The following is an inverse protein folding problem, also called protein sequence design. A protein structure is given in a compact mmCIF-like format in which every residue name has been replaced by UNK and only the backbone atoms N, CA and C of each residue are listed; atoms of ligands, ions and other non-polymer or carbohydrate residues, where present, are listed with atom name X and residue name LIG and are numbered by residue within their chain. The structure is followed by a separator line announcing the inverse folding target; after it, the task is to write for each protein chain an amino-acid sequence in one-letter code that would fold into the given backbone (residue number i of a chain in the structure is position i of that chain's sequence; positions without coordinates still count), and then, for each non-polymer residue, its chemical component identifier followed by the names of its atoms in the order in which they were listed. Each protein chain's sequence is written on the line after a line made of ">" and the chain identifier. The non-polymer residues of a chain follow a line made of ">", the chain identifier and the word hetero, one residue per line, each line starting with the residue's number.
data_IF_347457030741
#
_entry.id   IF_347457030741
#
_cell.length_a   1.000
_cell.length_b   1.000
_cell.length_c   1.000
_cell.angle_alpha   90.00
_cell.angle_beta   90.00
_cell.angle_gamma   90.00
#
_symmetry.space_group_name_H-M   'P 1'
#
loop_
_entity.id
_entity.type
_entity.pdbx_description
1 polymer ?
#
# COMPACT_ATOMS: atom_id res chain seq x y z
N UNK A 1 10.63 -16.66 -9.37
CA UNK A 1 9.78 -16.82 -7.62
C UNK A 1 10.76 -15.57 -6.77
N UNK A 2 9.53 -14.57 -6.40
CA UNK A 2 10.94 -13.88 -5.29
C UNK A 2 11.02 -14.42 -4.28
N UNK A 3 11.90 -15.09 -3.51
CA UNK A 3 12.35 -16.28 -2.33
C UNK A 3 13.15 -16.01 -1.74
N UNK A 4 14.41 -15.27 -2.07
CA UNK A 4 15.41 -15.05 -0.90
C UNK A 4 15.48 -13.53 -0.88
N UNK A 5 16.25 -13.41 0.37
CA UNK A 5 16.43 -11.90 0.72
C UNK A 5 16.98 -11.00 -0.29
N UNK A 6 17.78 -11.37 -0.84
CA UNK A 6 18.02 -10.42 -2.36
C UNK A 6 16.92 -9.79 -2.73
N UNK A 7 16.26 -10.87 -4.09
CA UNK A 7 15.50 -10.45 -4.40
C UNK A 7 13.95 -9.93 -3.57
N UNK A 8 13.75 -10.38 -2.68
CA UNK A 8 12.99 -9.47 -1.64
C UNK A 8 13.55 -8.08 -1.64
N UNK A 9 14.80 -7.69 -1.55
CA UNK A 9 14.87 -6.35 -1.02
C UNK A 9 14.94 -5.42 -2.65
N UNK A 10 14.95 -6.00 -3.64
CA UNK A 10 14.67 -5.61 -4.73
C UNK A 10 13.49 -5.25 -4.75
N UNK A 11 12.41 -6.40 -4.74
CA UNK A 11 10.98 -6.16 -5.04
C UNK A 11 10.55 -5.09 -3.92
N UNK A 12 10.67 -4.31 -2.59
CA UNK A 12 10.61 -3.33 -1.91
C UNK A 12 11.27 -1.66 -2.80
N UNK A 13 12.50 -2.12 -2.95
CA UNK A 13 12.62 -1.12 -3.89
C UNK A 13 12.47 -0.38 -5.07
N UNK A 14 11.87 -1.43 -5.42
CA UNK A 14 11.08 -1.33 -6.88
C UNK A 14 9.37 -1.56 -7.02
N UNK A 15 9.17 -1.86 -5.12
CA UNK A 15 7.69 -2.04 -4.83
C UNK A 15 7.13 -1.01 -5.53
N UNK A 16 7.08 0.36 -5.97
CA UNK A 16 6.47 1.84 -6.46
C UNK A 16 6.06 1.10 -8.05
N UNK A 17 7.20 0.72 -8.67
CA UNK A 17 6.98 -0.17 -10.30
C UNK A 17 5.42 -1.20 -10.60
N UNK A 18 6.00 -1.97 -9.73
CA UNK A 18 5.51 -3.20 -9.35
C UNK A 18 4.25 -3.25 -8.94
N UNK A 19 3.74 -2.30 -7.49
CA UNK A 19 2.38 -2.18 -7.59
C UNK A 19 1.74 -1.48 -8.68
N UNK A 20 2.38 -0.06 -9.84
CA UNK A 20 1.48 0.82 -10.38
C UNK A 20 1.10 -0.08 -11.78
N UNK A 21 2.37 -0.97 -12.24
CA UNK A 21 2.50 -2.01 -13.18
C UNK A 21 1.37 -2.95 -12.89
N UNK A 22 1.18 -3.52 -12.00
CA UNK A 22 0.41 -4.95 -11.91
C UNK A 22 -0.84 -4.92 -12.61
N UNK A 23 -1.78 -3.22 -12.02
CA UNK A 23 -3.20 -3.91 -12.38
C UNK A 23 -3.68 -3.80 -13.91
N UNK A 24 -2.72 -2.88 -14.61
CA UNK A 24 -2.37 -2.35 -16.11
C UNK A 24 -1.77 -4.05 -17.13
N UNK A 25 -1.24 -4.65 -16.38
CA UNK A 25 -1.21 -6.28 -16.80
C UNK A 25 -2.46 -6.84 -16.44
N UNK A 26 -2.64 -7.27 -15.16
CA UNK A 26 -3.33 -8.27 -15.15
C UNK A 26 -4.82 -8.20 -15.27
N UNK A 27 -5.16 -7.16 -14.75
CA UNK A 27 -6.53 -6.71 -15.19
C UNK A 27 -7.03 -5.19 -15.93
N UNK A 28 -6.51 -5.31 -17.20
CA UNK A 28 -6.32 -3.55 -18.01
C UNK A 28 -7.94 -3.02 -17.90
N UNK A 29 -8.25 -1.91 -17.87
CA UNK A 29 -9.66 -1.69 -17.79
C UNK A 29 -8.90 -0.35 -19.22
N UNK A 30 -10.06 -0.35 -19.77
CA UNK A 30 -10.02 0.40 -21.27
C UNK A 30 -10.24 1.87 -20.83
N UNK A 31 -8.80 2.58 -21.41
CA UNK A 31 -8.58 4.02 -20.60
C UNK A 31 -9.98 4.65 -21.49
N UNK A 32 -10.73 5.57 -20.56
CA UNK A 32 -11.64 6.61 -20.87
C UNK A 32 -11.29 7.84 -21.28
N UNK A 33 -11.91 8.96 -21.42
CA UNK A 33 -11.18 10.37 -21.75
C UNK A 33 -10.70 11.15 -21.26
N UNK A 34 -11.09 10.69 -19.71
CA UNK A 34 -10.46 11.15 -18.63
C UNK A 34 -8.78 10.80 -18.47
N UNK A 35 -9.03 9.22 -18.48
CA UNK A 35 -7.77 8.86 -18.29
C UNK A 35 -6.58 9.64 -19.31
N UNK A 36 -6.93 9.69 -20.69
CA UNK A 36 -6.29 10.15 -21.50
C UNK A 36 -5.85 12.00 -21.23
N UNK A 37 -7.16 12.65 -20.80
CA UNK A 37 -6.84 14.20 -19.63
C UNK A 37 -5.31 14.25 -18.93
N UNK A 38 -5.71 13.19 -18.41
CA UNK A 38 -4.42 12.60 -16.95
C UNK A 38 -3.57 12.87 -17.30
N UNK A 39 -3.38 11.70 -18.38
CA UNK A 39 -1.93 11.26 -19.08
C UNK A 39 -1.15 12.32 -19.85
N UNK A 40 -2.17 13.00 -20.18
CA UNK A 40 -1.65 14.50 -21.25
C UNK A 40 -1.16 15.59 -20.05
N UNK A 41 -1.48 15.91 -18.89
CA UNK A 41 -1.51 16.60 -17.93
C UNK A 41 -0.10 16.65 -16.96
N UNK A 42 -0.15 15.16 -16.99
CA UNK A 42 0.85 14.26 -16.16
C UNK A 42 2.09 14.17 -17.28
N UNK A 43 2.14 14.18 -18.06
CA UNK A 43 3.25 14.00 -19.48
C UNK A 43 3.73 15.35 -19.58
N UNK A 44 2.79 16.58 -19.27
CA UNK A 44 3.20 17.92 -19.67
C UNK A 44 4.27 18.46 -18.37
N UNK A 45 3.90 18.08 -17.19
CA UNK A 45 4.46 18.70 -16.20
C UNK A 45 5.43 17.91 -16.46
N UNK A 46 5.50 16.11 -16.53
CA UNK A 46 6.92 15.75 -16.33
C UNK A 46 8.02 16.41 -17.24
N UNK A 47 7.70 17.33 -18.35
CA UNK A 47 8.00 17.86 -19.53
C UNK A 47 8.65 19.55 -18.82
N UNK A 48 7.90 20.06 -18.45
CA UNK A 48 7.83 21.32 -17.70
C UNK A 48 9.37 21.18 -16.63
N UNK A 49 9.42 19.63 -15.62
CA UNK A 49 10.23 19.83 -15.43
C UNK A 49 11.68 19.35 -15.27
N UNK A 50 11.74 18.82 -16.74
CA UNK A 50 12.81 18.25 -17.31
C UNK A 50 13.42 19.55 -18.16
N UNK A 51 12.66 20.56 -18.72
CA UNK A 51 12.82 21.78 -19.41
C UNK A 51 13.34 22.52 -18.49
N UNK A 52 13.13 23.02 -17.29
CA UNK A 52 13.72 23.72 -16.16
C UNK A 52 14.71 23.34 -15.43
N UNK A 53 14.34 21.83 -14.94
CA UNK A 53 15.00 21.35 -14.22
C UNK A 53 16.38 19.91 -14.49
N UNK A 54 16.42 19.95 -15.56
CA UNK A 54 17.36 19.00 -16.60
C UNK A 54 17.06 17.55 -16.38
N UNK A 55 17.50 16.79 -16.89
CA UNK A 55 18.01 15.58 -16.57
C UNK A 55 18.39 14.93 -14.73
N UNK A 56 18.94 15.72 -14.13
CA UNK A 56 19.42 15.67 -12.65
C UNK A 56 17.70 15.83 -11.96
N UNK A 57 17.16 16.96 -12.62
CA UNK A 57 15.31 17.23 -11.67
C UNK A 57 14.20 16.35 -11.57
N UNK A 58 14.72 15.81 -13.20
CA UNK A 58 13.77 14.65 -13.23
C UNK A 58 14.21 13.21 -12.37
N UNK A 59 15.58 13.05 -12.45
CA UNK A 59 15.63 11.59 -12.04
C UNK A 59 15.70 12.47 -10.46
N UNK A 60 15.98 13.39 -9.53
CA UNK A 60 15.72 13.31 -8.16
C UNK A 60 14.31 13.06 -7.39
N UNK A 61 13.47 13.72 -8.40
CA UNK A 61 11.98 13.20 -8.33
C UNK A 61 11.58 12.13 -8.59
N UNK A 62 12.02 11.10 -9.77
CA UNK A 62 11.78 9.81 -10.05
C UNK A 62 12.29 9.37 -8.84
N UNK A 63 13.79 9.12 -8.76
CA UNK A 63 14.61 8.65 -7.36
C UNK A 63 14.09 8.77 -5.92
N UNK A 64 13.71 9.96 -5.95
CA UNK A 64 12.93 10.40 -4.13
C UNK A 64 11.78 9.86 -4.08
N UNK A 65 11.03 9.25 -5.55
CA UNK A 65 9.53 8.19 -5.10
C UNK A 65 9.99 6.80 -5.07
N UNK A 66 10.83 6.57 -5.34
CA UNK A 66 11.23 5.04 -5.35
C UNK A 66 11.97 4.68 -3.82
N UNK A 67 12.95 6.07 -3.17
CA UNK A 67 13.51 5.88 -2.02
C UNK A 67 11.98 6.04 -1.26
N UNK A 68 11.07 6.97 -0.96
CA UNK A 68 9.65 7.01 -0.43
C UNK A 68 8.67 5.46 -0.35
N UNK A 69 8.33 5.19 -1.32
CA UNK A 69 7.80 4.31 -1.62
C UNK A 69 8.21 2.74 -1.83
N UNK A 70 9.30 2.84 -1.60
CA UNK A 70 10.15 1.91 -1.73
C UNK A 70 11.21 1.20 -0.28
N UNK A 71 12.30 1.58 -0.07
CA UNK A 71 12.77 1.36 1.32
C UNK A 71 12.56 2.18 2.85
N UNK A 72 12.23 3.42 2.16
CA UNK A 72 11.59 4.77 2.97
C UNK A 72 11.34 4.27 4.79
N UNK A 73 11.24 4.63 5.91
CA UNK A 73 10.63 3.88 6.78
C UNK A 73 9.40 3.72 6.89
N UNK A 74 8.73 4.96 6.47
CA UNK A 74 7.27 5.07 6.42
C UNK A 74 6.71 3.90 5.74
N UNK A 75 7.00 3.80 4.41
CA UNK A 75 6.93 3.08 2.98
C UNK A 75 6.39 1.49 3.68
N UNK A 76 6.98 1.28 4.74
CA UNK A 76 6.84 -0.40 5.33
C UNK A 76 5.32 -0.04 6.17
N UNK A 77 4.49 0.83 5.96
CA UNK A 77 2.95 0.60 5.80
C UNK A 77 2.09 0.25 4.80
N UNK A 78 2.64 -0.06 3.65
CA UNK A 78 2.26 -0.45 2.14
C UNK A 78 2.58 -1.86 2.79
N UNK A 79 3.36 -2.58 3.26
CA UNK A 79 3.84 -3.99 3.36
C UNK A 79 2.98 -4.12 4.36
N UNK A 80 2.56 -3.42 5.27
CA UNK A 80 1.90 -3.58 6.79
C UNK A 80 0.58 -3.81 6.16
N UNK A 81 -0.26 -3.01 5.19
CA UNK A 81 -1.51 -3.08 5.26
C UNK A 81 -1.92 -4.01 3.89
N UNK A 82 -0.91 -5.00 3.25
CA UNK A 82 -1.33 -5.77 2.27
C UNK A 82 -0.77 -7.36 2.23
N UNK A 83 -0.41 -7.27 3.39
CA UNK A 83 0.70 -8.52 3.57
C UNK A 83 0.89 -9.18 4.84
N UNK A 84 0.29 -10.71 4.63
CA UNK A 84 0.01 -11.58 5.97
C UNK A 84 0.98 -11.60 6.64
N UNK A 85 1.19 -11.29 7.96
CA UNK A 85 2.48 -11.72 8.40
C UNK A 85 1.74 -12.73 10.15
N UNK A 86 0.69 -12.77 10.01
CA UNK A 86 0.08 -13.52 10.70
C UNK A 86 -1.24 -14.32 10.00
N UNK A 87 -1.18 -15.80 9.89
CA UNK A 87 -2.21 -16.08 9.34
C UNK A 87 -3.34 -15.98 9.32
N UNK A 88 -4.30 -15.95 8.21
CA UNK A 88 -5.63 -15.34 8.31
C UNK A 88 -6.09 -14.10 8.66
N UNK A 89 -4.83 -13.14 8.75
CA UNK A 89 -5.35 -11.78 9.03
C UNK A 89 -4.70 -10.80 7.51
N UNK A 90 -5.62 -9.85 6.88
CA UNK A 90 -5.02 -9.69 5.91
C UNK A 90 -4.56 -7.74 5.69
N UNK A 91 -4.83 -7.35 7.22
CA UNK A 91 -4.35 -5.95 7.51
C UNK A 91 -4.08 -5.61 8.80
N UNK A 92 -3.61 -4.10 9.10
CA UNK A 92 -2.58 -4.11 10.62
C UNK A 92 -2.73 -3.20 10.99
N UNK A 93 -3.22 -2.55 11.78
CA UNK A 93 -2.82 -1.36 12.48
C UNK A 93 -1.90 -1.49 12.55
N UNK A 94 -0.98 -0.18 12.51
CA UNK A 94 0.58 0.93 13.59
C UNK A 94 0.46 1.18 14.75
N UNK A 95 1.03 1.23 15.83
CA UNK A 95 0.97 1.72 16.89
C UNK A 95 2.37 2.13 17.43
N UNK A 96 2.72 3.47 16.24
CA UNK A 96 4.36 3.43 16.48
C UNK A 96 4.30 4.52 16.46
N UNK A 97 5.24 5.63 16.85
CA UNK A 97 6.03 7.09 16.84
C UNK A 97 5.75 8.15 15.63
N UNK A 98 5.57 6.80 14.50
CA UNK A 98 5.98 7.56 13.15
C UNK A 98 4.46 8.03 12.54
N UNK A 99 2.99 7.63 13.08
CA UNK A 99 1.52 7.75 13.02
C UNK A 99 1.86 9.21 13.47
N UNK A 100 2.51 10.12 14.23
CA UNK A 100 2.53 11.50 14.59
C UNK A 100 3.03 12.38 13.75
N UNK A 101 4.18 11.75 12.64
CA UNK A 101 4.87 12.69 11.17
C UNK A 101 3.87 11.65 10.11
N UNK A 102 2.50 11.04 10.37
CA UNK A 102 1.79 10.02 8.86
C UNK A 102 0.30 10.73 9.42
N UNK A 103 -0.01 11.55 10.47
CA UNK A 103 -1.13 12.28 10.59
C UNK A 103 -1.89 10.66 10.77
N UNK A 104 -1.81 10.20 11.46
CA UNK A 104 -2.41 8.72 11.98
C UNK A 104 -2.66 7.45 11.16
N UNK A 105 -2.40 7.85 9.85
CA UNK A 105 -2.71 6.99 8.93
C UNK A 105 -2.54 5.54 9.25
N UNK A 106 -1.76 4.92 10.21
CA UNK A 106 -1.22 3.79 10.57
C UNK A 106 -2.40 3.07 11.60
N UNK A 107 -3.24 3.90 12.00
CA UNK A 107 -4.60 3.43 12.17
C UNK A 107 -5.74 3.07 11.28
N UNK A 108 -5.07 1.98 10.60
CA UNK A 108 -5.41 0.84 9.63
C UNK A 108 -7.22 0.64 9.53
N UNK A 109 -7.02 -0.60 10.52
CA UNK A 109 -7.68 -0.82 10.83
C UNK A 109 -9.41 -0.13 10.69
N UNK A 110 -9.05 0.87 11.89
CA UNK A 110 -9.89 2.13 12.13
C UNK A 110 -10.54 2.87 11.16
N UNK A 111 -9.47 3.13 10.21
CA UNK A 111 -9.74 3.91 9.19
C UNK A 111 -10.72 2.99 8.14
N UNK A 112 -10.13 1.12 8.11
CA UNK A 112 -11.41 0.79 6.96
C UNK A 112 -12.58 0.58 7.55
N UNK A 113 -12.65 0.66 9.17
CA UNK A 113 -14.41 0.35 9.61
C UNK A 113 -14.66 1.54 9.01
N UNK A 114 -14.44 2.48 9.68
CA UNK A 114 -14.78 3.76 9.79
C UNK A 114 -14.21 4.67 8.99
N UNK A 115 -14.14 4.51 7.35
CA UNK A 115 -13.69 5.69 6.08
C UNK A 115 -14.12 7.43 6.42
N UNK A 116 -15.29 7.88 7.13
CA UNK A 116 -15.66 8.91 7.25
C UNK A 116 -15.46 9.65 8.73
N UNK A 117 -14.82 8.76 9.41
CA UNK A 117 -13.76 9.28 10.78
C UNK A 117 -12.49 10.04 10.15
N UNK A 118 -12.13 11.34 10.61
CA UNK A 118 -11.10 12.27 9.87
C UNK A 118 -10.00 11.19 10.98
N UNK A 119 -8.64 11.48 10.15
CA UNK A 119 -7.34 10.55 10.83
C UNK A 119 -7.25 11.26 12.01
N UNK A 120 -7.33 12.88 12.55
CA UNK A 120 -7.28 13.15 13.80
C UNK A 120 -7.97 12.33 15.02
N UNK A 121 -8.78 11.90 14.33
CA UNK A 121 -10.10 11.12 15.39
C UNK A 121 -10.01 9.72 15.80
N UNK A 122 -8.98 8.96 14.77
CA UNK A 122 -9.22 7.67 14.40
C UNK A 122 -8.85 6.92 15.82
N UNK A 123 -7.76 7.67 16.76
CA UNK A 123 -7.56 7.20 17.97
C UNK A 123 -8.65 7.16 19.41
N UNK A 124 -9.63 7.95 19.23
CA UNK A 124 -10.97 7.58 19.50
C UNK A 124 -11.82 6.62 19.10
N UNK A 125 -12.12 5.78 17.48
CA UNK A 125 -12.47 4.72 17.57
C UNK A 125 -12.35 3.17 18.57
N UNK A 126 -10.61 3.65 18.29
CA UNK A 126 -9.99 2.40 19.34
C UNK A 126 -10.76 2.33 20.50
N UNK A 127 -10.14 3.91 21.06
CA UNK A 127 -10.90 3.78 22.60
C UNK A 127 -12.21 3.79 22.61
N UNK A 128 -13.52 3.49 21.93
CA UNK A 128 -14.56 3.55 22.44
C UNK A 128 -15.01 2.14 21.95
N UNK A 129 -14.49 1.03 21.26
CA UNK A 129 -15.08 -0.21 21.16
C UNK A 129 -13.73 -0.74 21.25
N UNK A 130 -12.74 -0.24 22.10
CA UNK A 130 -11.41 -1.57 22.43
C UNK A 130 -11.65 -3.46 21.95
N UNK A 131 -12.43 -3.32 22.42
CA UNK A 131 -12.69 -5.20 22.03
C UNK A 131 -12.91 -5.55 21.22
N UNK A 132 -12.88 -4.77 19.78
CA UNK A 132 -12.79 -5.05 18.68
C UNK A 132 -11.05 -5.06 17.89
N UNK A 133 -10.35 -4.18 18.57
CA UNK A 133 -8.90 -3.72 18.57
C UNK A 133 -7.75 -4.23 19.28
N UNK A 134 -8.48 -4.66 20.22
CA UNK A 134 -6.92 -4.74 21.41
C UNK A 134 -6.50 -6.06 21.01
N UNK A 135 -7.05 -7.30 20.72
CA UNK A 135 -6.82 -8.58 20.44
C UNK A 135 -6.01 -8.80 19.06
N UNK A 136 -6.16 -7.70 17.93
CA UNK A 136 -5.14 -7.60 16.65
C UNK A 136 -4.37 -7.63 16.74
N UNK A 137 -3.95 -8.44 15.48
CA UNK A 137 -2.55 -8.18 15.48
C UNK A 137 -1.79 -6.54 15.03
N UNK A 138 -0.89 -6.41 14.94
CA UNK A 138 -0.53 -4.83 15.33
C UNK A 138 1.22 -4.85 15.21
N UNK A 139 1.47 -3.81 14.44
CA UNK A 139 2.94 -3.54 14.39
C UNK A 139 3.58 -2.27 15.08
N UNK A 140 4.32 -2.43 16.06
CA UNK A 140 5.12 -1.09 16.76
C UNK A 140 6.18 -0.22 15.48
N UNK A 141 6.86 -0.62 14.32
CA UNK A 141 7.58 -0.38 13.86
C UNK A 141 7.30 -0.92 12.48
N UNK A 142 7.43 0.23 11.38
CA UNK A 142 7.32 -0.03 9.96
C UNK A 142 8.77 -0.02 9.54
N UNK A 143 9.51 -0.11 10.18
CA UNK A 143 10.91 -0.62 9.38
C UNK A 143 11.31 -1.83 9.82
N UNK A 144 10.78 -2.49 11.04
CA UNK A 144 10.26 -3.80 11.34
C UNK A 144 9.63 -4.58 10.38
N UNK A 145 8.91 -4.36 10.07
CA UNK A 145 7.74 -4.43 8.95
C UNK A 145 8.67 -4.95 7.80
N UNK A 146 9.60 -3.79 7.32
CA UNK A 146 10.46 -3.81 6.04
C UNK A 146 11.74 -5.20 5.87
N UNK A 147 12.02 -4.84 7.25
CA UNK A 147 12.88 -6.14 7.63
C UNK A 147 12.77 -7.39 7.54
N UNK A 148 11.52 -7.40 8.35
CA UNK A 148 11.03 -8.76 8.47
C UNK A 148 10.49 -9.34 7.14
N UNK A 149 9.92 -8.32 6.02
CA UNK A 149 9.68 -8.94 4.90
C UNK A 149 11.14 -9.58 4.28
N UNK A 150 11.71 -8.93 4.45
CA UNK A 150 12.98 -9.30 3.52
C UNK A 150 13.80 -10.46 4.20
N UNK A 151 13.86 -10.40 5.69
CA UNK A 151 14.83 -11.46 5.83
C UNK A 151 13.90 -13.16 6.68
N UNK A 152 12.57 -12.92 6.56
CA UNK A 152 11.79 -13.71 7.46
C UNK A 152 11.68 -14.76 5.59
N UNK A 153 12.01 -16.25 5.87
CA UNK A 153 11.97 -17.06 4.55
C UNK A 153 10.67 -17.38 4.36
N UNK A 154 9.19 -17.29 5.05
CA UNK A 154 8.09 -18.05 4.98
C UNK A 154 7.54 -16.78 3.69
N UNK A 155 8.29 -15.38 4.04
CA UNK A 155 7.67 -14.13 3.39
C UNK A 155 7.71 -13.96 1.84
N UNK A 156 7.02 -13.53 1.65
CA UNK A 156 6.96 -13.60 -0.21
C UNK A 156 5.59 -12.93 -0.84
N UNK A 157 6.14 -11.83 -2.01
CA UNK A 157 4.96 -11.46 -2.60
C UNK A 157 3.54 -11.91 -2.80
N UNK A 158 3.76 -12.68 -2.50
CA UNK A 158 2.04 -13.84 -2.47
C UNK A 158 1.14 -14.05 -1.50
N UNK A 159 2.51 -13.40 -0.22
CA UNK A 159 1.74 -13.90 1.29
C UNK A 159 0.96 -12.63 1.35
N UNK A 160 -0.03 -13.04 0.80
CA UNK A 160 -1.77 -11.91 0.64
C UNK A 160 -3.00 -12.65 0.85
N UNK A 161 -3.88 -12.62 1.24
CA UNK A 161 -5.14 -13.76 1.26
C UNK A 161 -6.07 -12.96 -0.01
N UNK A 162 -6.16 -14.38 -0.22
CA UNK A 162 -7.35 -14.25 -1.65
C UNK A 162 -8.65 -14.67 -1.09
N UNK A 163 -9.45 -13.96 -0.99
CA UNK A 163 -11.26 -14.34 -0.78
C UNK A 163 -11.41 -14.96 -1.92
N UNK A 164 -12.61 -16.18 -1.94
CA UNK A 164 -13.32 -16.99 -2.67
C UNK A 164 -14.36 -16.02 -3.56
N UNK A 165 -14.03 -15.18 -4.68
CA UNK A 165 -15.34 -14.65 -5.23
C UNK A 165 -16.15 -15.31 -5.40
N UNK A 166 -17.35 -15.11 -5.47
CA UNK A 166 -18.53 -15.47 -5.72
C UNK A 166 -18.78 -16.06 -6.98
N UNK A 167 -18.96 -16.99 -7.97
CA UNK A 167 -18.75 -17.82 -9.57
C UNK A 167 -19.71 -16.52 -10.02
N UNK A 168 -19.83 -16.57 -11.34
CA UNK A 168 -20.10 -15.39 -12.34
C UNK A 168 -21.58 -15.71 -12.49
N UNK A 169 -21.80 -16.90 -12.47
CA UNK A 169 -23.01 -18.00 -12.53
C UNK A 169 -24.15 -17.06 -10.79
N UNK A 170 -23.46 -16.31 -10.30
CA UNK A 170 -24.30 -16.24 -8.90
C UNK A 170 -24.49 -14.77 -8.78
N UNK A 171 -23.31 -14.02 -9.04
CA UNK A 171 -23.09 -12.38 -9.36
C UNK A 171 -24.83 -12.08 -9.56
N UNK A 172 -25.32 -12.37 -10.81
CA UNK A 172 -27.04 -11.96 -10.85
C UNK A 172 -27.76 -12.03 -10.23
N UNK A 173 -27.65 -12.83 -8.81
CA UNK A 173 -28.97 -13.24 -8.28
C UNK A 173 -28.66 -12.21 -7.07
N UNK A 174 -27.33 -11.50 -7.01
CA UNK A 174 -27.23 -10.54 -6.07
C UNK A 174 -28.11 -9.23 -5.95
N UNK A 175 -28.15 -8.66 -7.87
CA UNK A 175 -28.17 -7.62 -8.63
C UNK A 175 -29.52 -7.15 -8.21
N UNK A 176 -30.39 -8.23 -8.28
CA UNK A 176 -31.96 -8.30 -8.54
C UNK A 176 -32.52 -8.27 -6.93
N UNK A 177 -31.39 -7.98 -5.70
CA UNK A 177 -32.82 -7.43 -4.41
C UNK A 177 -32.43 -6.20 -4.12
#
# INVERSE_FOLDING_TARGET
>A
MIANKFTKFLYILFHAFFYVGRPLIVNPKKPGKWEYINAAVCLSYDCLIYVYGGLSGFLYLLLGTMLGCGIHPVAGHFIAEHYEFTLGYETYSYYGILNRLTFNVGLHNEHHDFPFVAGSRLHEVRALAPEFYENLPSHKSWVKVLVDFIMDESMNPFSRVKRQTIEDNDQGKIKSE
#
